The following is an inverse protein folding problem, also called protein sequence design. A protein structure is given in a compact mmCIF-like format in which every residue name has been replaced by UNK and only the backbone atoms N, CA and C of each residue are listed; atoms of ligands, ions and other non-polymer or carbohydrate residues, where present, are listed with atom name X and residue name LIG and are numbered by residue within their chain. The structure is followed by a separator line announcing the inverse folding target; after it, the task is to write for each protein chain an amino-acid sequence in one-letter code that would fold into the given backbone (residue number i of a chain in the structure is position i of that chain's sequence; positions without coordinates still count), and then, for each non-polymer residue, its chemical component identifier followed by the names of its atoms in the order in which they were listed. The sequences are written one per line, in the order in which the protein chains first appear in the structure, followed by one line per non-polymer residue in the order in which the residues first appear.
data_IF_510651847981
#
_entry.id   IF_510651847981
#
_cell.length_a   1.000
_cell.length_b   1.000
_cell.length_c   1.000
_cell.angle_alpha   90.00
_cell.angle_beta   90.00
_cell.angle_gamma   90.00
#
_symmetry.space_group_name_H-M   'P 1'
#
loop_
_entity.id
_entity.type
_entity.pdbx_description
1 polymer ?
#
# COMPACT_ATOMS: atom_id res chain seq x y z
N UNK A 1 37.63 4.35 12.64
CA UNK A 1 36.92 5.05 11.78
C UNK A 1 35.29 4.38 12.02
N UNK A 2 34.27 5.44 12.54
CA UNK A 2 32.91 5.05 12.74
C UNK A 2 32.14 4.28 11.47
N UNK A 3 31.64 2.69 11.92
CA UNK A 3 30.78 2.82 10.72
C UNK A 3 29.76 3.53 10.37
N UNK A 4 29.88 3.98 8.63
CA UNK A 4 28.99 4.82 8.05
C UNK A 4 27.51 4.39 7.85
N UNK A 5 26.44 4.45 8.99
CA UNK A 5 25.86 3.84 8.93
C UNK A 5 24.49 4.40 8.12
N UNK A 6 24.55 4.10 7.13
CA UNK A 6 23.80 4.70 5.52
C UNK A 6 21.98 4.56 5.71
N UNK A 7 21.54 5.71 6.37
CA UNK A 7 20.20 5.79 6.53
C UNK A 7 19.43 5.54 5.42
N UNK A 8 18.78 3.94 6.27
CA UNK A 8 17.29 3.57 5.07
C UNK A 8 16.30 4.56 4.55
N UNK A 9 16.10 4.93 3.85
CA UNK A 9 14.79 5.79 3.42
C UNK A 9 13.73 4.77 2.80
N UNK A 10 12.55 5.18 3.70
CA UNK A 10 11.33 4.32 3.41
C UNK A 10 10.14 5.33 2.89
N UNK A 11 9.64 5.39 1.54
CA UNK A 11 8.54 6.69 1.32
C UNK A 11 6.95 6.12 2.56
N UNK A 12 6.50 7.15 3.04
CA UNK A 12 5.14 6.52 3.61
C UNK A 12 4.40 7.89 3.09
N UNK A 13 3.20 7.38 1.71
CA UNK A 13 2.42 7.96 1.46
C UNK A 13 0.85 7.71 2.06
N UNK A 14 0.23 8.54 2.88
CA UNK A 14 -1.10 8.60 3.30
C UNK A 14 -2.35 9.43 2.28
N UNK A 15 -3.14 8.57 1.53
CA UNK A 15 -4.27 9.30 0.63
C UNK A 15 -5.77 8.56 1.06
N UNK A 16 -6.34 9.08 0.79
CA UNK A 16 -7.67 9.10 0.93
C UNK A 16 -8.33 9.57 -0.56
N UNK A 17 -9.40 8.56 -0.68
CA UNK A 17 -10.17 8.86 -2.44
C UNK A 17 -11.99 8.96 -1.77
N UNK A 18 -12.07 9.57 -2.98
CA UNK A 18 -13.43 10.56 -2.89
C UNK A 18 -14.60 9.54 -2.28
N UNK A 19 -15.64 9.91 -1.83
CA UNK A 19 -16.32 9.18 -1.79
C UNK A 19 -17.72 9.10 -2.46
N UNK A 20 -18.17 7.98 -2.79
CA UNK A 20 -19.23 7.98 -3.36
C UNK A 20 -19.17 6.48 -4.35
N UNK A 21 -19.84 5.34 -4.38
CA UNK A 21 -20.23 4.43 -5.09
C UNK A 21 -20.27 4.67 -6.87
N UNK A 22 -19.50 4.39 -7.46
CA UNK A 22 -19.22 4.15 -9.08
C UNK A 22 -19.23 5.96 -9.44
N UNK A 23 -17.96 7.14 -8.67
CA UNK A 23 -17.55 8.37 -9.16
C UNK A 23 -16.37 7.79 -9.87
N UNK A 24 -16.50 7.81 -11.51
CA UNK A 24 -15.68 7.83 -12.45
C UNK A 24 -14.57 8.17 -12.18
N UNK A 25 -14.51 8.87 -10.90
CA UNK A 25 -12.66 9.87 -10.54
C UNK A 25 -12.38 9.01 -9.97
N UNK A 26 -12.58 7.97 -9.14
CA UNK A 26 -12.05 6.90 -8.30
C UNK A 26 -10.94 6.37 -9.01
N UNK A 27 -11.04 5.94 -10.29
CA UNK A 27 -10.11 5.09 -10.89
C UNK A 27 -9.08 6.15 -11.65
N UNK A 28 -9.56 7.13 -12.18
CA UNK A 28 -8.39 7.96 -12.30
C UNK A 28 -7.16 8.40 -10.84
N UNK A 29 -8.37 8.59 -9.85
CA UNK A 29 -7.72 8.99 -8.81
C UNK A 29 -6.31 7.77 -8.21
N UNK A 30 -6.53 6.63 -8.07
CA UNK A 30 -5.77 5.59 -7.93
C UNK A 30 -4.74 5.33 -9.47
N UNK A 31 -4.84 5.71 -10.44
CA UNK A 31 -3.93 5.81 -11.52
C UNK A 31 -2.66 7.37 -11.11
N UNK A 32 -3.69 8.18 -10.93
CA UNK A 32 -2.45 9.11 -10.72
C UNK A 32 -1.35 9.01 -9.40
N UNK A 33 -2.46 7.84 -8.51
CA UNK A 33 -1.25 7.76 -7.20
C UNK A 33 -0.51 6.49 -7.71
N UNK A 34 -0.90 5.98 -8.45
CA UNK A 34 -0.13 4.35 -9.05
C UNK A 34 1.38 5.38 -9.43
N UNK A 35 0.56 6.31 -10.43
CA UNK A 35 2.04 6.99 -10.75
C UNK A 35 2.89 7.53 -10.32
N UNK A 36 2.46 8.22 -9.28
CA UNK A 36 3.12 8.77 -8.15
C UNK A 36 4.07 7.77 -7.50
N UNK A 37 3.73 6.61 -7.19
CA UNK A 37 4.59 5.78 -6.32
C UNK A 37 5.32 5.21 -7.34
N UNK A 38 5.11 4.83 -8.24
CA UNK A 38 5.58 4.01 -9.41
C UNK A 38 6.79 5.20 -9.75
N UNK A 39 6.74 6.52 -9.84
CA UNK A 39 8.07 7.31 -10.31
C UNK A 39 8.80 7.53 -9.39
N UNK A 40 8.60 7.19 -8.17
CA UNK A 40 9.82 6.97 -7.07
C UNK A 40 11.26 5.88 -7.11
N UNK A 41 11.11 5.57 -8.48
CA UNK A 41 11.79 4.20 -9.07
C UNK A 41 13.23 3.68 -7.91
N UNK A 42 13.58 4.29 -7.10
CA UNK A 42 14.33 3.84 -6.54
C UNK A 42 13.99 3.67 -4.66
N UNK A 43 13.70 4.47 -4.10
CA UNK A 43 12.76 4.43 -2.97
C UNK A 43 11.57 3.15 -2.70
N UNK A 44 11.52 2.36 -2.00
CA UNK A 44 10.42 1.74 -1.60
C UNK A 44 8.91 2.44 -1.06
N UNK A 45 8.20 2.13 -1.27
CA UNK A 45 6.70 2.81 -0.73
C UNK A 45 5.83 2.47 0.09
N UNK A 46 5.49 2.23 0.98
CA UNK A 46 4.62 1.89 1.99
C UNK A 46 3.29 3.10 1.79
N UNK A 47 2.25 2.25 0.86
CA UNK A 47 0.70 3.36 0.82
C UNK A 47 -0.16 3.38 2.00
N UNK A 48 -0.90 3.89 2.93
CA UNK A 48 -1.67 3.83 3.67
C UNK A 48 -2.59 4.47 2.57
N UNK A 49 -4.09 4.14 2.23
CA UNK A 49 -5.03 4.73 2.09
C UNK A 49 -6.61 4.10 2.07
N UNK A 50 -7.47 5.46 2.77
CA UNK A 50 -9.17 5.03 2.52
C UNK A 50 -8.80 5.07 1.43
N UNK A 51 -9.87 4.20 0.33
CA UNK A 51 -10.50 4.24 -0.96
C UNK A 51 -11.60 4.04 -1.17
N UNK A 52 -12.14 3.77 0.00
CA UNK A 52 -13.80 4.00 -0.17
C UNK A 52 -14.21 2.50 -1.26
N UNK A 53 -13.56 1.51 -1.12
CA UNK A 53 -14.02 0.85 -2.83
C UNK A 53 -13.29 -0.55 -1.72
N UNK A 54 -13.99 -1.46 -2.13
CA UNK A 54 -13.56 -2.64 -1.61
C UNK A 54 -12.99 -3.62 -2.68
N UNK A 55 -12.56 -4.49 -2.75
CA UNK A 55 -11.39 -5.49 -3.11
C UNK A 55 -11.34 -5.60 -4.42
N UNK A 56 -13.25 -5.94 -4.66
CA UNK A 56 -13.49 -6.47 -6.11
C UNK A 56 -13.67 -4.96 -7.15
N UNK A 57 -13.73 -3.92 -6.78
CA UNK A 57 -14.39 -2.68 -7.76
C UNK A 57 -13.05 -2.35 -8.35
N UNK A 58 -13.11 -2.04 -9.32
CA UNK A 58 -12.21 -1.94 -10.47
C UNK A 58 -11.08 -0.76 -10.03
N UNK A 59 -10.88 0.07 -9.95
CA UNK A 59 -9.82 0.65 -8.84
C UNK A 59 -8.95 0.30 -7.90
N UNK A 60 -9.29 -0.80 -7.50
CA UNK A 60 -8.75 -1.59 -6.09
C UNK A 60 -8.36 -2.59 -7.17
N UNK A 61 -8.82 -3.14 -8.04
CA UNK A 61 -7.76 -4.21 -9.35
C UNK A 61 -6.88 -3.29 -10.21
N UNK A 62 -7.16 -2.35 -10.33
CA UNK A 62 -5.82 -1.15 -10.99
C UNK A 62 -4.54 -1.11 -9.61
N UNK A 63 -5.19 -0.81 -8.48
CA UNK A 63 -4.55 -0.77 -7.58
C UNK A 63 -3.15 -1.71 -7.43
N UNK A 64 -3.99 -3.21 -6.73
CA UNK A 64 -3.53 -4.14 -6.70
C UNK A 64 -3.14 -5.36 -7.47
N UNK A 65 -3.57 -4.97 -8.60
CA UNK A 65 -3.16 -5.98 -9.93
C UNK A 65 -2.37 -5.69 -10.81
N UNK A 66 -2.88 -4.29 -10.76
CA UNK A 66 -1.83 -3.13 -11.94
C UNK A 66 -0.46 -2.91 -11.60
N UNK A 67 0.17 -2.01 -12.40
CA UNK A 67 1.70 -1.08 -11.60
C UNK A 67 1.80 -0.70 -10.21
N UNK A 68 0.63 -0.74 -9.87
CA UNK A 68 0.66 0.08 -8.32
C UNK A 68 0.98 -0.72 -7.32
N UNK A 69 1.24 -2.00 -7.16
CA UNK A 69 2.01 -2.12 -5.63
C UNK A 69 2.46 -4.01 -5.78
N UNK A 70 3.68 -3.83 -5.19
CA UNK A 70 3.75 -5.02 -5.83
C UNK A 70 3.21 -6.50 -4.65
N UNK A 71 3.37 -5.87 -3.33
CA UNK A 71 1.83 -6.38 -2.67
C UNK A 71 0.69 -6.10 -1.99
N UNK A 72 -0.05 -6.71 -1.24
CA UNK A 72 -1.45 -6.18 -0.37
C UNK A 72 -0.89 -6.59 1.27
N UNK A 73 -0.73 -6.09 2.01
CA UNK A 73 -0.39 -6.05 3.60
C UNK A 73 -1.33 -7.31 4.05
N UNK A 74 -2.82 -6.44 3.37
CA UNK A 74 -3.62 -8.12 4.09
C UNK A 74 -3.86 -8.82 3.52
N UNK A 75 -3.58 -9.14 1.86
CA UNK A 75 -3.83 -10.55 1.12
C UNK A 75 -2.35 -11.20 1.76
N UNK A 76 -1.21 -11.11 2.26
CA UNK A 76 0.55 -11.22 2.58
C UNK A 76 0.02 -11.72 3.88
N UNK A 77 -0.72 -10.84 5.13
CA UNK A 77 -0.76 -12.04 5.94
C UNK A 77 -2.20 -12.05 6.49
N UNK A 78 -2.97 -11.76 5.94
CA UNK A 78 -4.73 -12.13 6.22
C UNK A 78 -5.56 -13.35 5.61
N UNK A 79 -4.92 -12.90 4.24
CA UNK A 79 -6.05 -14.26 3.18
C UNK A 79 -5.09 -15.54 3.73
N UNK A 80 -4.23 -15.69 4.04
CA UNK A 80 -3.43 -17.16 4.08
C UNK A 80 -3.79 -17.48 5.65
N UNK A 81 -4.50 -16.80 6.35
CA UNK A 81 -5.05 -17.09 7.62
C UNK A 81 -6.44 -17.05 7.86
N UNK A 82 -7.27 -16.89 6.62
CA UNK A 82 -8.30 -17.48 6.55
C UNK A 82 -9.44 -16.46 6.81
N UNK A 83 -8.92 -14.72 7.11
CA UNK A 83 -9.31 -14.07 7.91
C UNK A 83 -10.63 -12.98 7.29
N UNK A 84 -11.65 -13.01 6.93
CA UNK A 84 -12.21 -11.83 6.50
C UNK A 84 -12.82 -10.72 7.28
N UNK A 85 -11.72 -9.85 7.51
CA UNK A 85 -12.18 -8.98 8.40
C UNK A 85 -12.43 -7.70 7.46
N UNK A 86 -13.44 -6.57 7.50
CA UNK A 86 -13.54 -5.36 7.32
C UNK A 86 -13.31 -4.09 7.66
N UNK A 87 -12.55 -3.20 7.20
CA UNK A 87 -12.31 -1.69 7.78
C UNK A 87 -13.68 -1.01 8.23
N UNK A 88 -14.55 -1.57 7.31
CA UNK A 88 -15.78 -0.63 7.46
C UNK A 88 -16.91 -1.74 7.63
N UNK A 89 -17.74 -1.56 8.68
CA UNK A 89 -18.30 -2.60 8.52
C UNK A 89 -19.67 -2.40 9.56
N UNK A 90 -21.28 -2.41 9.66
CA UNK A 90 -22.39 -2.92 10.13
C UNK A 90 -22.03 -3.18 11.74
N UNK A 91 -21.19 -4.37 11.80
CA UNK A 91 -20.93 -4.60 13.39
C UNK A 91 -20.23 -3.37 14.42
N UNK A 92 -19.51 -2.35 13.83
CA UNK A 92 -19.14 -1.35 14.11
C UNK A 92 -20.33 -0.28 15.11
N UNK A 93 -19.99 -0.50 16.74
CA UNK A 93 -21.51 0.30 17.17
C UNK A 93 -21.84 1.64 16.10
N UNK A 94 -20.26 2.66 15.88
CA UNK A 94 -20.50 3.67 15.23
C UNK A 94 -21.63 4.11 13.94
N UNK A 95 -21.71 2.88 13.11
CA UNK A 95 -22.22 2.49 11.79
C UNK A 95 -23.41 1.31 12.29
N UNK A 96 -23.81 0.88 13.23
CA UNK A 96 -24.86 -0.20 13.44
C UNK A 96 -26.04 0.28 12.46
N UNK A 97 -26.39 0.12 12.12
CA UNK A 97 -28.07 0.03 11.39
C UNK A 97 -28.07 1.39 10.69
N UNK A 98 -26.78 1.97 10.33
CA UNK A 98 -26.70 3.30 9.21
C UNK A 98 -26.08 3.00 8.13
N UNK A 99 -25.46 1.80 7.98
CA UNK A 99 -24.89 1.34 6.68
C UNK A 99 -25.64 0.76 5.64
N UNK A 100 -25.95 1.30 4.24
CA UNK A 100 -26.71 0.24 3.48
C UNK A 100 -25.77 -0.31 2.51
N UNK A 101 -24.48 -0.14 2.72
CA UNK A 101 -23.79 -1.19 2.15
C UNK A 101 -23.31 -2.22 2.90
N UNK A 102 -23.01 -3.57 2.17
CA UNK A 102 -22.48 -4.73 2.90
C UNK A 102 -20.83 -3.86 4.06
N UNK A 103 -20.61 -4.76 4.62
CA UNK A 103 -19.03 -4.71 5.49
C UNK A 103 -18.05 -4.88 4.22
N UNK A 104 -17.26 -4.15 4.09
CA UNK A 104 -16.15 -3.30 3.35
C UNK A 104 -14.86 -3.39 3.85
N UNK A 105 -13.78 -3.75 3.03
CA UNK A 105 -12.48 -3.35 3.01
C UNK A 105 -12.18 -2.34 2.29
N UNK A 106 -12.39 -0.85 3.21
CA UNK A 106 -12.03 0.12 2.61
C UNK A 106 -10.74 0.94 2.81
N UNK A 107 -9.79 0.28 3.88
CA UNK A 107 -8.94 0.85 3.89
C UNK A 107 -7.48 -0.38 3.91
N UNK A 108 -6.78 0.27 2.66
CA UNK A 108 -5.67 -0.49 2.98
C UNK A 108 -4.10 -0.31 2.85
N UNK A 109 -3.31 -0.77 3.25
CA UNK A 109 -1.93 -1.10 3.02
C UNK A 109 -1.45 -1.68 2.21
N UNK A 110 -0.69 -1.04 0.90
CA UNK A 110 0.09 -1.66 0.03
C UNK A 110 1.44 -1.30 0.16
N UNK A 111 2.40 -2.14 -0.40
CA UNK A 111 3.76 -1.69 -0.73
C UNK A 111 4.20 -2.13 -1.99
N UNK A 112 5.54 -1.05 -1.93
CA UNK A 112 6.13 -1.00 -3.61
C UNK A 112 7.66 -1.19 -3.19
N UNK A 113 8.61 -1.95 -3.55
CA UNK A 113 10.05 -2.24 -3.26
C UNK A 113 10.67 -1.39 -4.25
N UNK A 114 11.56 -1.25 -3.85
CA UNK A 114 12.47 -0.40 -4.75
C UNK A 114 13.12 -1.23 -6.03
N UNK A 115 13.32 -0.54 -7.49
CA UNK A 115 13.97 -1.12 -8.29
C UNK A 115 15.02 -0.99 -8.53
N UNK A 116 16.15 -1.05 -8.98
CA UNK A 116 17.03 -1.00 -9.11
C UNK A 116 17.26 0.49 -10.45
N UNK A 117 17.98 1.17 -10.02
CA UNK A 117 18.04 2.03 -11.09
C UNK A 117 18.10 1.65 -12.46
N UNK A 118 19.12 0.70 -12.67
CA UNK A 118 19.41 -0.14 -13.82
C UNK A 118 18.32 -0.68 -14.79
N UNK A 119 16.85 -0.94 -14.16
CA UNK A 119 15.66 -1.01 -14.70
C UNK A 119 14.45 -0.02 -15.03
N UNK A 120 14.54 1.01 -14.64
CA UNK A 120 14.15 2.10 -14.06
C UNK A 120 13.94 2.92 -15.66
N UNK A 121 12.80 3.15 -16.46
CA UNK A 121 12.94 3.64 -18.06
C UNK A 121 13.46 5.31 -17.44
N UNK A 122 14.41 5.29 -18.31
CA UNK A 122 14.74 6.37 -18.63
C UNK A 122 13.72 7.48 -19.34
N UNK A 123 13.27 8.71 -18.76
CA UNK A 123 12.47 9.71 -19.52
C UNK A 123 13.42 9.88 -21.18
N UNK A 124 14.57 10.03 -21.06
CA UNK A 124 15.59 10.59 -21.61
C UNK A 124 15.98 9.47 -22.93
N UNK A 125 15.91 8.21 -22.40
CA UNK A 125 16.65 7.29 -24.02
C UNK A 125 18.33 7.24 -23.69
N UNK A 126 18.75 7.97 -22.75
CA UNK A 126 20.32 7.59 -22.72
C UNK A 126 20.88 6.81 -21.63
N UNK A 127 21.17 5.67 -21.91
CA UNK A 127 21.85 4.55 -20.93
C UNK A 127 22.74 5.79 -20.75
N UNK A 128 22.97 5.83 -18.67
CA UNK A 128 24.16 5.87 -18.20
C UNK A 128 24.81 4.89 -17.74
N UNK A 129 25.84 4.29 -17.72
CA UNK A 129 26.51 2.92 -17.59
C UNK A 129 26.88 4.04 -16.61
N UNK A 130 26.21 2.71 -15.34
CA UNK A 130 27.32 3.55 -13.95
C UNK A 130 26.39 2.67 -13.28
N UNK A 131 27.20 1.57 -13.34
CA UNK A 131 27.27 0.11 -12.28
C UNK A 131 27.50 0.66 -10.96
N UNK A 132 26.63 1.48 -9.84
CA UNK A 132 26.90 1.30 -8.70
C UNK A 132 25.69 0.07 -8.12
N UNK A 133 26.39 -1.04 -7.73
CA UNK A 133 25.73 -1.82 -7.20
C UNK A 133 24.45 -1.62 -6.28
N UNK A 134 23.56 -1.06 -6.59
CA UNK A 134 22.12 -0.26 -6.10
C UNK A 134 21.65 -1.43 -4.93
N UNK A 135 21.99 -1.09 -3.54
CA UNK A 135 21.34 -1.83 -2.61
C UNK A 135 19.81 -1.88 -2.98
N UNK A 136 19.17 -3.05 -3.23
CA UNK A 136 17.56 -2.83 -3.42
C UNK A 136 17.65 -3.18 -1.94
N UNK A 137 16.44 -2.52 -1.24
CA UNK A 137 15.52 -2.17 -0.17
C UNK A 137 14.13 -3.50 -0.40
N UNK A 138 14.27 -4.63 0.41
CA UNK A 138 12.97 -5.24 0.22
C UNK A 138 12.26 -5.41 1.29
N UNK A 139 11.28 -5.67 1.44
CA UNK A 139 9.92 -6.24 2.52
C UNK A 139 10.05 -7.73 2.87
N UNK A 140 10.25 -7.92 3.70
CA UNK A 140 10.46 -9.39 4.56
C UNK A 140 9.23 -10.09 4.70
N UNK A 141 8.59 -9.13 5.45
CA UNK A 141 7.08 -9.46 6.17
C UNK A 141 6.70 -8.39 6.00
N UNK A 142 5.19 -8.66 6.21
CA UNK A 142 3.88 -7.83 7.04
C UNK A 142 3.40 -8.64 8.27
N UNK A 143 3.00 -7.55 8.78
CA UNK A 143 1.75 -8.52 9.83
C UNK A 143 0.42 -7.35 10.05
N UNK A 144 -0.79 -8.04 9.76
CA UNK A 144 -1.90 -6.78 10.24
C UNK A 144 -2.30 -7.36 11.56
N UNK A 145 -2.23 -5.90 12.27
CA UNK A 145 -3.59 -5.72 13.67
C UNK A 145 -4.98 -4.88 13.64
N UNK A 146 -5.86 -5.57 13.73
CA UNK A 146 -6.70 -4.59 14.12
C UNK A 146 -6.78 -3.91 15.21
N UNK A 147 -6.67 -2.77 15.22
CA UNK A 147 -6.77 -2.35 16.15
C UNK A 147 -8.11 -2.53 17.31
N UNK A 148 -8.00 -3.00 18.65
CA UNK A 148 -8.91 -3.33 19.59
C UNK A 148 -9.98 -2.50 19.25
N UNK A 149 -11.15 -3.53 18.80
CA UNK A 149 -12.84 -3.38 18.89
C UNK A 149 -12.94 -3.01 19.52
N UNK A 150 -12.85 -3.00 21.09
CA UNK A 150 -13.40 -2.80 22.29
C UNK A 150 -13.11 -1.40 22.40
N UNK A 151 -11.89 -0.77 21.83
CA UNK A 151 -11.79 1.12 21.87
C UNK A 151 -12.38 1.81 20.31
N UNK A 152 -13.46 1.40 20.36
CA UNK A 152 -13.91 2.37 18.87
C UNK A 152 -13.92 4.00 18.93
N UNK A 153 -13.01 4.77 17.99
CA UNK A 153 -13.07 5.85 18.09
C UNK A 153 -13.47 6.51 16.98
N UNK A 154 -13.84 5.38 15.67
CA UNK A 154 -14.17 5.75 14.50
C UNK A 154 -14.95 5.01 13.84
N UNK A 155 -15.32 5.11 12.58
CA UNK A 155 -16.42 4.60 12.25
C UNK A 155 -15.64 3.58 10.89
N UNK A 156 -14.40 3.87 10.69
CA UNK A 156 -13.44 2.45 10.68
C UNK A 156 -12.21 2.00 11.41
N UNK A 157 -12.14 0.19 11.47
CA UNK A 157 -11.67 -0.06 12.57
C UNK A 157 -10.21 0.42 11.78
N UNK A 158 -8.95 0.31 12.76
CA UNK A 158 -7.44 1.07 12.57
C UNK A 158 -6.85 -0.51 11.98
N UNK A 159 -6.45 -0.65 10.66
CA UNK A 159 -5.72 -0.86 10.51
C UNK A 159 -3.90 -0.75 10.89
N UNK A 160 -2.85 -1.85 11.71
CA UNK A 160 -1.85 -1.58 12.13
C UNK A 160 -0.77 -2.54 11.56
N UNK A 161 0.28 -2.32 10.53
CA UNK A 161 1.44 -3.48 9.93
C UNK A 161 2.61 -2.97 10.32
N UNK A 162 3.25 -3.97 10.91
CA UNK A 162 4.89 -3.75 11.19
C UNK A 162 5.18 -4.25 9.72
N UNK A 163 6.48 -3.69 9.58
CA UNK A 163 7.38 -3.93 7.96
C UNK A 163 8.72 -4.29 8.56
N UNK A 164 9.52 -5.58 8.32
CA UNK A 164 10.57 -6.09 8.32
C UNK A 164 11.14 -5.19 6.80
N UNK A 165 11.91 -4.36 6.84
CA UNK A 165 12.73 -3.96 5.63
C UNK A 165 14.40 -4.32 5.59
N UNK A 166 15.12 -4.82 4.94
CA UNK A 166 16.34 -5.16 4.91
C UNK A 166 16.76 -4.61 3.67
N UNK A 167 18.74 -3.97 3.38
CA UNK A 167 19.06 -3.48 2.32
C UNK A 167 19.69 -5.26 2.32
N UNK A 168 19.64 -5.60 1.28
CA UNK A 168 20.13 -5.89 0.08
C UNK A 168 20.97 -5.97 -0.89
N UNK A 169 22.59 -6.84 -1.32
CA UNK A 169 23.44 -6.13 -2.57
C UNK A 169 22.32 -6.53 -4.01
N UNK A 170 22.43 -5.51 -4.61
CA UNK A 170 21.94 -6.37 -6.42
C UNK A 170 23.09 -7.57 -6.64
N UNK A 171 22.58 -8.81 -6.90
CA UNK A 171 23.15 -9.69 -7.73
C UNK A 171 23.36 -9.27 -8.96
#
# INVERSE_FOLDING_TARGET
GEPQHSAMRVKIACSALAIGVAHPNRIYQVRELVRTITGNGCVPVILCADTNADVDQPEMQEMLQGEGGDGDVWKDALIECGRHECSWSGDNPLTRGWLAEPDQRNDYIVYRQAVPWAESPSPSGKSSRGLHASSVLRLLSASVIFKDRQSIVSDHYGIVADFAIRRTEAV
#
